data_IF_357735088690
#
_entry.id   IF_357735088690
#
_cell.length_a   1.000
_cell.length_b   1.000
_cell.length_c   1.000
_cell.angle_alpha   90.00
_cell.angle_beta   90.00
_cell.angle_gamma   90.00
#
_symmetry.space_group_name_H-M   'P 1'
#
loop_
_entity.id
_entity.type
_entity.pdbx_description
1 polymer ?
#
# COMPACT_ATOMS: atom_id res chain seq x y z
N UNK A 1 13.43 4.51 3.86
CA UNK A 1 13.36 4.73 2.28
C UNK A 1 14.16 3.66 1.74
N UNK A 2 15.17 3.21 1.89
CA UNK A 2 15.59 1.74 1.57
C UNK A 2 14.62 1.08 0.27
N UNK A 3 13.58 0.51 1.44
CA UNK A 3 12.62 -0.05 0.16
C UNK A 3 11.87 0.44 -1.01
N UNK A 4 11.39 1.89 -0.85
CA UNK A 4 11.28 2.43 -2.39
C UNK A 4 12.52 2.64 -3.10
N UNK A 5 13.45 2.63 -2.61
CA UNK A 5 14.57 2.73 -3.27
C UNK A 5 15.09 1.94 -4.35
N UNK A 6 14.85 0.34 -3.06
CA UNK A 6 15.12 -1.04 -4.27
C UNK A 6 13.87 -1.10 -5.18
N UNK A 7 12.69 -0.70 -4.87
CA UNK A 7 11.75 -1.10 -5.98
C UNK A 7 12.01 0.11 -6.89
N UNK A 8 12.46 1.17 -6.94
CA UNK A 8 13.10 2.26 -7.75
C UNK A 8 14.05 1.71 -8.65
N UNK A 9 14.82 0.79 -7.83
CA UNK A 9 15.98 0.36 -8.52
C UNK A 9 15.65 -0.49 -9.62
N UNK A 10 14.73 -1.52 -9.19
CA UNK A 10 14.36 -2.72 -9.98
C UNK A 10 13.19 -2.08 -11.08
N UNK A 11 12.47 -0.71 -10.75
CA UNK A 11 11.59 -0.41 -12.25
C UNK A 11 12.33 0.17 -13.13
N UNK A 12 13.54 1.10 -12.76
CA UNK A 12 14.33 1.63 -13.79
C UNK A 12 15.09 1.06 -14.72
N UNK A 13 15.42 -0.39 -13.90
CA UNK A 13 16.22 -1.24 -15.00
C UNK A 13 15.70 -2.38 -15.65
N UNK A 14 14.15 -2.13 -15.50
CA UNK A 14 13.45 -3.05 -16.47
C UNK A 14 13.23 -2.39 -18.08
N UNK A 15 14.33 -3.37 -18.97
CA UNK A 15 14.73 -3.35 -20.59
C UNK A 15 13.99 -3.16 -20.91
N UNK A 16 12.40 -3.49 -20.83
CA UNK A 16 11.16 -3.19 -22.15
C UNK A 16 10.45 -2.30 -22.10
N UNK A 17 10.52 -1.20 -20.67
CA UNK A 17 10.00 -0.03 -20.58
C UNK A 17 10.80 0.97 -20.67
N UNK A 18 10.21 2.38 -21.49
CA UNK A 18 10.46 3.54 -21.38
C UNK A 18 10.18 4.15 -19.86
N UNK A 19 10.76 3.71 -18.65
CA UNK A 19 9.94 3.99 -17.43
C UNK A 19 10.18 5.43 -16.98
N UNK A 20 9.78 6.19 -16.36
CA UNK A 20 9.85 7.03 -16.00
C UNK A 20 8.90 7.12 -13.93
N UNK A 21 9.01 7.91 -13.84
CA UNK A 21 8.74 7.99 -12.19
C UNK A 21 8.98 8.85 -11.42
N UNK A 22 7.67 9.46 -10.63
CA UNK A 22 7.71 10.65 -9.74
C UNK A 22 7.46 9.85 -8.28
N UNK A 23 7.80 11.68 -7.20
CA UNK A 23 7.79 10.76 -5.94
C UNK A 23 6.79 12.41 -5.10
N UNK A 24 6.11 11.86 -4.73
CA UNK A 24 5.21 12.94 -3.44
C UNK A 24 5.09 11.86 -2.36
N UNK A 25 5.15 12.74 -0.85
CA UNK A 25 5.07 12.10 0.17
C UNK A 25 3.89 13.16 1.02
N UNK A 26 3.61 12.45 1.81
CA UNK A 26 2.26 13.16 2.49
C UNK A 26 2.74 12.73 4.10
N UNK A 27 1.76 13.20 5.02
CA UNK A 27 1.99 13.36 6.48
C UNK A 27 2.97 14.42 6.62
N UNK A 28 3.79 13.94 8.15
CA UNK A 28 5.20 15.28 8.58
C UNK A 28 5.81 15.39 7.02
N UNK A 29 5.80 16.22 6.31
CA UNK A 29 7.11 16.40 5.00
C UNK A 29 7.21 17.66 4.69
N UNK A 30 8.19 18.41 4.20
CA UNK A 30 7.92 19.63 3.28
C UNK A 30 7.43 19.07 1.56
N UNK A 31 6.98 18.30 0.93
CA UNK A 31 6.42 18.02 -0.03
C UNK A 31 5.25 18.82 -0.20
N UNK A 32 4.75 19.13 -1.59
CA UNK A 32 3.20 20.23 -1.69
C UNK A 32 2.85 19.55 -0.97
N UNK A 33 1.11 20.19 -1.22
CA UNK A 33 0.20 19.27 -0.65
C UNK A 33 -0.86 18.43 -1.58
N UNK A 34 -0.25 18.36 -3.28
CA UNK A 34 -0.41 18.31 -4.02
C UNK A 34 0.78 16.96 -5.19
N UNK A 35 0.45 16.08 -5.76
CA UNK A 35 1.80 15.84 -6.31
C UNK A 35 2.04 16.77 -7.51
N UNK A 36 3.36 17.02 -8.09
CA UNK A 36 3.40 17.64 -9.58
C UNK A 36 4.65 16.30 -10.11
N UNK A 37 3.26 16.35 -11.41
CA UNK A 37 3.32 15.20 -12.58
C UNK A 37 4.63 15.78 -13.63
N UNK A 38 4.84 17.34 -13.42
CA UNK A 38 5.83 17.80 -14.52
C UNK A 38 7.38 17.43 -14.18
N UNK A 39 7.23 16.62 -12.74
CA UNK A 39 8.65 16.16 -12.81
C UNK A 39 9.08 14.68 -12.20
N UNK A 40 8.17 14.05 -12.95
CA UNK A 40 8.15 12.78 -13.68
C UNK A 40 9.78 12.57 -13.95
N UNK A 41 10.95 11.74 -13.84
CA UNK A 41 11.98 11.46 -14.73
C UNK A 41 12.16 10.43 -15.28
N UNK A 42 12.72 10.04 -16.15
CA UNK A 42 13.22 8.72 -16.51
C UNK A 42 14.16 8.46 -16.16
N UNK A 43 15.52 9.18 -15.37
CA UNK A 43 16.69 9.13 -14.41
C UNK A 43 16.19 8.72 -13.55
N UNK A 44 17.18 7.31 -13.03
CA UNK A 44 17.38 6.45 -11.57
C UNK A 44 17.63 7.51 -10.74
N UNK A 45 18.48 8.49 -11.16
CA UNK A 45 19.74 9.12 -10.15
C UNK A 45 18.86 10.25 -9.75
N UNK A 46 18.13 10.75 -10.74
CA UNK A 46 17.28 12.12 -10.39
C UNK A 46 15.68 11.45 -10.03
N UNK A 47 15.58 10.08 -9.61
CA UNK A 47 14.12 9.92 -8.83
C UNK A 47 15.11 10.03 -7.13
N UNK A 48 16.14 8.98 -7.56
CA UNK A 48 17.03 9.02 -6.01
C UNK A 48 17.48 10.37 -5.25
N UNK A 49 17.58 11.61 -5.85
CA UNK A 49 17.97 12.93 -5.36
C UNK A 49 16.35 13.62 -4.80
N UNK A 50 15.26 12.92 -5.35
CA UNK A 50 13.61 13.16 -4.83
C UNK A 50 13.68 12.30 -3.85
N UNK A 51 13.46 11.24 -3.83
CA UNK A 51 13.43 10.20 -2.66
C UNK A 51 14.32 10.91 -1.51
N UNK A 52 15.80 10.88 -1.52
CA UNK A 52 16.85 11.92 -0.46
C UNK A 52 15.93 12.91 0.39
N UNK A 53 15.04 13.82 -0.26
CA UNK A 53 13.68 15.01 -0.10
C UNK A 53 13.08 14.53 0.83
N UNK A 54 12.34 13.47 0.68
CA UNK A 54 11.66 12.70 1.93
C UNK A 54 12.24 12.53 3.22
N UNK A 55 11.64 13.40 3.77
CA UNK A 55 12.18 13.79 5.47
C UNK A 55 11.09 13.59 6.49
N UNK A 56 11.23 13.29 7.73
CA UNK A 56 10.32 14.10 8.48
C UNK A 56 10.53 15.33 8.74
N UNK A 57 9.78 15.95 8.99
CA UNK A 57 9.58 17.34 9.55
C UNK A 57 8.44 18.08 10.41
N UNK A 58 8.12 18.34 11.24
CA UNK A 58 7.33 18.78 12.33
C UNK A 58 6.55 19.89 11.68
N UNK A 59 5.73 19.75 10.81
CA UNK A 59 4.61 20.78 10.64
C UNK A 59 3.48 20.65 11.03
N UNK A 60 3.19 21.98 11.26
CA UNK A 60 1.70 22.13 12.15
C UNK A 60 0.71 21.42 11.79
N UNK A 61 0.05 21.50 10.30
CA UNK A 61 -0.95 20.72 9.86
C UNK A 61 -0.65 19.62 9.00
N UNK A 62 0.03 18.37 9.43
CA UNK A 62 0.53 17.04 8.28
C UNK A 62 -0.96 16.68 7.25
N UNK A 63 -0.37 16.21 6.12
CA UNK A 63 -1.60 15.83 5.34
C UNK A 63 -1.82 14.54 5.77
N UNK A 64 -3.00 14.20 5.92
CA UNK A 64 -3.80 12.73 6.32
C UNK A 64 -3.86 11.64 5.48
N UNK A 65 -3.54 10.62 5.65
CA UNK A 65 -4.01 9.43 4.53
C UNK A 65 -5.18 9.59 3.78
N UNK A 66 -6.31 10.23 4.68
CA UNK A 66 -7.39 9.97 3.70
C UNK A 66 -7.53 11.88 3.21
N UNK A 67 -6.68 12.74 3.41
CA UNK A 67 -6.37 13.95 2.37
C UNK A 67 -5.88 13.95 1.35
N UNK A 68 -4.50 12.82 1.81
CA UNK A 68 -3.73 12.19 0.38
C UNK A 68 -4.72 11.34 -0.61
N UNK A 69 -5.21 10.53 0.11
CA UNK A 69 -6.64 9.69 -1.03
C UNK A 69 -7.23 11.06 -2.17
N UNK A 70 -7.79 11.83 -1.11
CA UNK A 70 -8.44 12.72 -1.93
C UNK A 70 -7.92 13.88 -3.04
N UNK A 71 -6.53 13.94 -2.49
CA UNK A 71 -5.88 14.85 -3.12
C UNK A 71 -5.89 13.55 -4.96
N UNK A 72 -5.19 12.68 -4.60
CA UNK A 72 -4.93 11.50 -5.97
C UNK A 72 -6.54 11.66 -6.75
N UNK A 73 -7.44 11.35 -5.42
CA UNK A 73 -8.67 11.26 -6.46
C UNK A 73 -9.28 12.49 -7.36
N UNK A 74 -8.56 13.27 -6.87
CA UNK A 74 -9.08 14.53 -7.44
C UNK A 74 -7.68 15.20 -8.76
N UNK A 75 -6.51 14.33 -8.79
CA UNK A 75 -6.11 15.14 -10.09
C UNK A 75 -6.14 14.94 -11.30
N UNK A 76 -5.92 16.43 -12.12
CA UNK A 76 -6.70 16.82 -13.16
C UNK A 76 -6.95 15.60 -14.08
N UNK A 77 -7.95 15.45 -14.70
CA UNK A 77 -8.36 14.57 -15.55
C UNK A 77 -7.66 14.84 -16.92
N UNK A 78 -7.21 13.60 -17.72
CA UNK A 78 -6.51 13.72 -18.82
C UNK A 78 -4.84 14.15 -19.03
N UNK A 79 -4.41 14.13 -17.94
CA UNK A 79 -3.10 14.39 -17.42
C UNK A 79 -2.50 12.69 -18.05
N UNK A 80 -1.60 12.36 -19.11
CA UNK A 80 -0.95 11.29 -19.67
C UNK A 80 0.02 11.01 -19.09
N UNK A 81 0.48 11.67 -18.19
CA UNK A 81 2.34 11.33 -17.47
C UNK A 81 2.47 10.18 -16.64
N UNK A 82 1.15 10.07 -16.06
CA UNK A 82 0.65 8.81 -14.72
C UNK A 82 0.04 8.04 -15.59
N UNK A 83 0.73 6.74 -15.71
CA UNK A 83 -0.84 5.57 -15.73
C UNK A 83 -0.90 4.03 -14.95
N UNK A 84 0.31 4.71 -13.31
CA UNK A 84 0.52 3.69 -12.71
C UNK A 84 0.41 4.13 -11.32
N UNK A 85 -0.47 4.40 -10.33
CA UNK A 85 0.07 4.76 -9.40
C UNK A 85 0.01 3.67 -7.91
N UNK A 86 1.40 4.12 -7.33
CA UNK A 86 1.68 2.92 -6.36
C UNK A 86 1.60 4.42 -5.19
N UNK A 87 0.70 3.65 -4.01
CA UNK A 87 0.55 4.20 -2.98
C UNK A 87 0.86 3.56 -1.52
N UNK A 88 1.85 4.00 -0.89
CA UNK A 88 2.69 3.58 0.03
C UNK A 88 1.72 3.89 1.38
N UNK A 89 0.87 3.45 2.33
CA UNK A 89 0.35 3.82 3.65
C UNK A 89 0.94 2.72 4.72
N UNK A 90 1.07 2.78 6.00
CA UNK A 90 1.23 1.70 7.03
C UNK A 90 -0.04 2.45 8.11
N UNK A 91 -0.99 2.86 7.47
CA UNK A 91 -2.08 2.97 8.38
C UNK A 91 -2.85 2.01 8.59
N UNK A 92 -2.38 2.31 10.13
CA UNK A 92 -3.51 0.58 10.43
C UNK A 92 -5.04 0.88 10.78
N UNK A 93 -5.75 1.58 11.33
CA UNK A 93 -6.92 1.58 10.84
C UNK A 93 -7.17 1.83 9.23
N UNK A 94 -7.93 1.26 8.42
CA UNK A 94 -7.98 1.48 7.13
C UNK A 94 -9.68 1.40 6.67
N UNK A 95 -10.55 0.77 7.55
CA UNK A 95 -11.63 0.67 7.29
C UNK A 95 -12.56 2.00 7.07
N UNK A 96 -12.59 3.15 7.29
CA UNK A 96 -12.50 4.15 7.05
C UNK A 96 -12.15 5.32 5.98
N UNK A 97 -11.22 4.34 5.33
CA UNK A 97 -10.40 4.77 4.56
C UNK A 97 -11.22 4.64 2.92
N UNK A 98 -11.99 5.89 2.03
CA UNK A 98 -12.07 5.81 1.05
C UNK A 98 -11.44 5.29 -0.10
N UNK A 99 -11.87 4.46 -0.84
CA UNK A 99 -10.70 4.18 -2.11
C UNK A 99 -10.71 4.99 -2.66
N UNK A 100 -9.02 4.41 -3.12
CA UNK A 100 -8.57 5.44 -4.16
C UNK A 100 -9.33 5.05 -5.45
N UNK A 101 -9.88 5.78 -6.50
CA UNK A 101 -10.28 6.05 -7.39
C UNK A 101 -10.57 7.37 -8.00
N UNK A 102 -9.14 7.69 -8.85
CA UNK A 102 -8.83 8.76 -9.30
C UNK A 102 -9.99 9.12 -11.10
N UNK A 103 -10.07 10.60 -10.69
CA UNK A 103 -11.07 11.18 -11.88
C UNK A 103 -10.38 11.06 -13.17
N UNK A 104 -8.76 11.31 -12.85
CA UNK A 104 -8.10 10.81 -13.74
C UNK A 104 -8.20 9.53 -14.44
N UNK A 105 -8.80 9.35 -15.80
CA UNK A 105 -8.66 7.48 -16.46
C UNK A 105 -7.49 7.42 -17.00
N UNK A 106 -6.18 8.54 -17.34
CA UNK A 106 -4.83 8.00 -17.53
C UNK A 106 -4.44 6.90 -16.08
N UNK A 107 -4.67 7.18 -14.76
CA UNK A 107 -4.13 6.44 -13.99
C UNK A 107 -4.28 4.64 -13.98
N UNK A 108 -4.89 3.82 -15.04
CA UNK A 108 -5.16 2.84 -15.33
C UNK A 108 -4.79 2.03 -14.43
N UNK A 109 -3.54 1.53 -13.43
CA UNK A 109 -2.87 0.88 -12.28
C UNK A 109 -3.03 1.92 -11.86
N UNK A 110 -3.42 0.88 -10.42
CA UNK A 110 -3.06 1.58 -8.91
C UNK A 110 -2.63 0.21 -8.22
N UNK A 111 -1.32 0.62 -7.47
CA UNK A 111 -0.97 -0.73 -6.24
C UNK A 111 -0.69 0.03 -5.03
N UNK A 112 -1.62 -0.74 -3.93
CA UNK A 112 -1.42 0.25 -2.77
C UNK A 112 -0.20 -1.08 -1.95
N UNK A 113 0.31 -0.24 -1.58
CA UNK A 113 1.86 -0.75 -0.24
C UNK A 113 1.60 -0.91 0.85
N UNK A 114 0.75 -2.03 1.50
CA UNK A 114 0.40 -2.01 3.19
C UNK A 114 1.87 -2.11 3.55
N UNK A 115 2.62 -1.16 4.28
CA UNK A 115 4.06 -1.23 5.02
C UNK A 115 3.37 -1.46 6.52
N UNK A 116 3.88 -2.17 7.26
CA UNK A 116 3.77 -3.02 8.41
C UNK A 116 2.91 -3.75 8.61
N UNK A 117 2.54 -4.61 7.50
CA UNK A 117 1.37 -5.40 7.21
C UNK A 117 -0.20 -4.82 7.35
N UNK A 118 0.15 -3.40 7.13
CA UNK A 118 -1.42 -3.13 6.59
C UNK A 118 -1.88 -3.57 5.51
N UNK A 119 -3.37 -3.71 5.54
CA UNK A 119 -4.11 -4.12 4.69
C UNK A 119 -4.44 -2.78 3.81
N UNK A 120 -4.53 -2.56 2.72
CA UNK A 120 -4.35 -1.82 1.73
C UNK A 120 -6.50 -2.39 1.21
N UNK A 121 -6.37 -3.47 0.96
CA UNK A 121 -7.12 -4.34 -0.06
C UNK A 121 -8.63 -3.23 -0.30
N UNK A 122 -9.77 -2.80 0.53
CA UNK A 122 -10.25 -1.79 0.47
C UNK A 122 -10.33 -0.55 0.03
N UNK A 123 -8.86 -0.12 0.51
CA UNK A 123 -8.22 1.28 -0.42
C UNK A 123 -8.24 1.24 -1.88
N UNK A 124 -7.79 -0.13 -2.12
CA UNK A 124 -7.35 -0.36 -3.76
C UNK A 124 -8.86 -0.33 -4.07
N UNK A 125 -10.16 -0.19 -3.88
CA UNK A 125 -11.25 -1.08 -4.44
C UNK A 125 -10.84 -2.16 -5.73
N UNK A 126 -11.60 -2.11 -6.44
CA UNK A 126 -11.94 -3.17 -7.32
C UNK A 126 -11.04 -2.93 -8.69
N UNK A 127 -10.69 -1.87 -9.03
CA UNK A 127 -9.50 -0.96 -9.86
C UNK A 127 -7.89 -1.41 -9.18
N UNK A 128 -7.93 -1.59 -8.54
CA UNK A 128 -6.32 -1.88 -8.06
C UNK A 128 -6.11 -3.12 -7.27
N UNK A 129 -4.58 -3.44 -7.01
CA UNK A 129 -4.34 -4.65 -6.00
C UNK A 129 -3.15 -3.82 -4.83
N UNK A 130 -3.45 -4.81 -3.85
CA UNK A 130 -2.84 -4.31 -2.58
C UNK A 130 -1.45 -5.52 -2.60
N UNK A 131 -0.76 -4.90 -1.83
CA UNK A 131 0.33 -5.94 -1.41
C UNK A 131 0.94 -5.57 -0.05
N UNK A 132 0.59 -6.15 0.42
CA UNK A 132 0.98 -6.25 2.00
C UNK A 132 2.42 -6.73 2.16
N UNK A 133 3.56 -6.11 2.66
CA UNK A 133 4.76 -5.85 3.18
C UNK A 133 5.04 -6.07 4.62
N UNK A 134 5.65 -6.64 4.70
CA UNK A 134 5.97 -6.74 6.83
C UNK A 134 7.09 -5.56 6.86
N UNK A 135 7.05 -5.06 8.24
CA UNK A 135 8.19 -4.03 8.68
C UNK A 135 9.61 -4.69 8.07
N UNK A 136 9.90 -6.09 8.74
CA UNK A 136 11.19 -6.56 8.44
C UNK A 136 10.86 -7.18 7.15
N UNK A 137 10.88 -7.00 5.68
CA UNK A 137 10.59 -6.85 4.02
C UNK A 137 12.43 -7.06 3.79
N UNK A 138 11.88 -8.35 2.69
CA UNK A 138 12.95 -9.03 1.95
C UNK A 138 12.74 -8.68 0.30
N UNK A 139 13.87 -9.40 -0.41
CA UNK A 139 13.55 -8.78 -1.54
C UNK A 139 13.05 -9.13 -2.33
N UNK A 140 12.38 -10.22 -1.98
CA UNK A 140 10.70 -10.64 -2.01
C UNK A 140 10.07 -10.15 -2.47
N UNK A 141 9.77 -9.30 -1.04
CA UNK A 141 8.47 -8.39 -1.47
C UNK A 141 8.68 -7.18 -2.03
N UNK A 142 9.84 -6.66 -2.66
CA UNK A 142 10.61 -5.22 -3.66
C UNK A 142 9.64 -6.43 -5.32
N UNK A 143 10.07 -7.35 -5.20
CA UNK A 143 9.88 -7.81 -6.34
C UNK A 143 8.19 -8.07 -6.49
N UNK A 144 7.67 -8.77 -5.58
CA UNK A 144 6.21 -8.44 -5.72
C UNK A 144 5.98 -7.57 -6.27
N UNK A 145 6.13 -6.17 -5.08
CA UNK A 145 5.78 -4.44 -5.85
C UNK A 145 5.81 -4.30 -7.05
N UNK A 146 7.49 -4.55 -7.99
CA UNK A 146 7.37 -3.98 -9.21
C UNK A 146 6.67 -5.52 -9.49
N UNK A 147 6.45 -6.49 -9.55
CA UNK A 147 5.32 -7.27 -10.66
C UNK A 147 4.03 -6.49 -10.53
N UNK A 148 3.80 -6.20 -9.54
CA UNK A 148 2.28 -5.34 -9.25
C UNK A 148 2.41 -4.24 -10.18
N UNK A 149 3.47 -3.92 -9.84
CA UNK A 149 3.48 -2.28 -10.94
C UNK A 149 3.16 -2.99 -12.87
N UNK A 150 3.73 -3.98 -12.92
CA UNK A 150 3.99 -4.56 -14.05
C UNK A 150 2.82 -5.01 -14.24
N UNK A 151 1.33 -5.32 -13.47
CA UNK A 151 0.32 -6.56 -13.05
C UNK A 151 0.55 -7.95 -13.44
N UNK A 152 2.11 -8.22 -13.34
CA UNK A 152 1.69 -9.99 -12.83
C UNK A 152 2.09 -10.23 -11.96
N UNK A 153 2.03 -9.60 -10.71
CA UNK A 153 1.64 -9.79 -9.70
C UNK A 153 0.47 -10.53 -9.20
N UNK A 154 0.22 -12.02 -8.62
CA UNK A 154 -0.93 -12.90 -8.31
C UNK A 154 -0.73 -13.11 -6.92
N UNK A 155 -1.82 -11.69 -6.01
CA UNK A 155 -1.83 -11.81 -4.84
C UNK A 155 -2.09 -13.72 -4.40
N UNK A 156 -1.72 -13.58 -3.23
CA UNK A 156 -1.98 -15.30 -2.38
C UNK A 156 -3.15 -15.15 -2.24
N UNK A 157 -3.48 -16.41 -2.24
CA UNK A 157 -5.10 -16.68 -2.46
C UNK A 157 -5.24 -17.18 -0.77
N UNK A 158 -6.47 -16.70 0.05
CA UNK A 158 -6.59 -16.72 1.45
C UNK A 158 -6.98 -17.82 1.25
N UNK A 159 -5.95 -18.57 2.46
CA UNK A 159 -6.19 -19.99 3.04
C UNK A 159 -7.61 -20.18 3.08
N UNK A 160 -8.05 -21.18 3.17
CA UNK A 160 -9.45 -21.49 3.36
C UNK A 160 -9.50 -21.51 4.74
N UNK A 161 -10.66 -20.82 5.64
CA UNK A 161 -10.80 -20.86 7.10
C UNK A 161 -11.00 -22.38 7.38
N UNK A 162 -10.43 -22.87 8.19
CA UNK A 162 -10.57 -23.52 8.91
C UNK A 162 -11.88 -23.10 10.27
N UNK A 163 -12.94 -23.80 9.82
CA UNK A 163 -14.16 -23.63 10.64
C UNK A 163 -13.30 -24.36 12.14
N UNK A 164 -13.53 -23.75 13.15
CA UNK A 164 -13.13 -24.93 14.25
C UNK A 164 -13.74 -25.34 14.71
N UNK A 165 -13.26 -27.01 15.06
CA UNK A 165 -14.02 -28.35 15.64
C UNK A 165 -14.41 -27.76 16.38
N UNK A 166 -15.90 -27.98 16.75
CA UNK A 166 -16.49 -27.86 17.91
C UNK A 166 -16.63 -28.43 19.07
N UNK A 167 -15.98 -27.49 20.05
CA UNK A 167 -15.11 -27.90 21.56
C UNK A 167 -16.79 -28.70 22.00
N UNK A 168 -16.78 -30.30 21.94
CA UNK A 168 -17.69 -30.70 22.74
C UNK A 168 -16.78 -30.56 24.32
N UNK A 169 -17.53 -29.60 25.22
CA UNK A 169 -17.24 -29.45 26.56
C UNK A 169 -18.09 -30.68 27.67
N UNK A 170 -17.09 -31.33 28.31
CA UNK A 170 -17.30 -32.61 29.46
C UNK A 170 -18.34 -32.33 30.01
N UNK A 171 -19.11 -33.04 30.23
CA UNK A 171 -20.60 -32.74 30.98
C UNK A 171 -19.77 -33.01 32.51
N UNK A 172 -19.64 -32.52 33.78
CA UNK A 172 -19.69 -32.50 34.76
C UNK A 172 -20.58 -33.62 35.34
N UNK A 173 -19.87 -34.70 35.92
CA UNK A 173 -20.72 -35.78 36.70
C UNK A 173 -21.19 -35.18 37.67
N UNK A 174 -22.12 -34.76 38.42
CA UNK A 174 -22.32 -34.74 39.93
C UNK A 174 -22.08 -35.80 40.83
N UNK A 175 -21.06 -35.57 41.95
CA UNK A 175 -20.93 -36.82 43.22
C UNK A 175 -22.13 -36.68 43.44
N UNK A 176 -22.96 -38.09 43.57
CA UNK A 176 -24.10 -38.51 44.57
C UNK A 176 -24.15 -38.46 45.55
N UNK A 177 -24.72 -37.80 46.92
CA UNK A 177 -24.90 -37.50 48.03
C UNK A 177 -25.63 -38.98 48.76
N UNK A 178 -24.84 -39.77 49.23
CA UNK A 178 -25.46 -40.57 50.39
C UNK A 178 -25.87 -40.00 51.74
N UNK A 179 -27.50 -39.89 51.73
CA UNK A 179 -27.84 -39.70 53.37
C UNK A 179 -27.37 -40.86 54.35
N UNK A 180 -27.32 -40.76 55.43
CA UNK A 180 -27.25 -41.47 56.73
C UNK A 180 -28.63 -42.19 57.10
N UNK A 181 -29.06 -43.22 58.01
CA UNK A 181 -29.87 -43.52 58.74
C UNK A 181 -30.04 -42.73 59.51
#
# INVERSE_FOLDING_TARGET
MEFINNIGYDFFALKDANTTGGLWAYGYTDFPTSPDLTKMTGSREEFEKQLEKMKFTEAGDPLTTEMAIRVINNLPAGDIRINCLVFFSAQKNTQQLTPIDPKNKEIKRIVAVGYDSTDLTKVVGTRGIAVSVPYYWKDSDVENVVKAIQGTYKPPTPKPSTTPRPTTTPSKLQPFFLLPN
#
